data_IF_943258648841
#
_entry.id   IF_943258648841
#
_cell.length_a   1.000
_cell.length_b   1.000
_cell.length_c   1.000
_cell.angle_alpha   90.00
_cell.angle_beta   90.00
_cell.angle_gamma   90.00
#
_symmetry.space_group_name_H-M   'P 1'
#
loop_
_entity.id
_entity.type
_entity.pdbx_description
1 polymer ?
#
# COMPACT_ATOMS: atom_id res chain seq x y z
N UNK A 1 -46.01 -35.64 10.38
CA UNK A 1 -45.84 -35.76 9.83
C UNK A 1 -44.26 -35.43 9.23
N UNK A 2 -43.46 -36.55 8.58
CA UNK A 2 -42.00 -36.66 8.77
C UNK A 2 -41.92 -35.77 7.50
N UNK A 3 -41.66 -34.28 7.32
CA UNK A 3 -40.86 -33.87 6.06
C UNK A 3 -40.00 -34.67 5.03
N UNK A 4 -40.18 -35.64 4.32
CA UNK A 4 -38.82 -36.28 3.51
C UNK A 4 -38.21 -34.90 2.70
N UNK A 5 -37.18 -34.91 3.08
CA UNK A 5 -36.08 -34.27 2.59
C UNK A 5 -35.71 -34.24 1.35
N UNK A 6 -36.16 -33.01 0.44
CA UNK A 6 -36.03 -33.28 -0.99
C UNK A 6 -34.23 -33.24 -1.28
N UNK A 7 -33.33 -33.88 -1.27
CA UNK A 7 -32.02 -33.92 -1.63
C UNK A 7 -31.93 -33.53 -2.97
N UNK A 8 -30.44 -32.79 -3.10
CA UNK A 8 -30.10 -32.00 -4.58
C UNK A 8 -29.45 -33.20 -5.52
N UNK A 9 -30.10 -33.19 -6.87
CA UNK A 9 -29.48 -34.11 -7.63
C UNK A 9 -27.99 -33.75 -8.60
N UNK A 10 -27.38 -34.53 -8.56
CA UNK A 10 -26.19 -34.58 -9.23
C UNK A 10 -25.79 -33.54 -10.07
N UNK A 11 -27.12 -33.36 -10.94
CA UNK A 11 -27.07 -32.57 -12.05
C UNK A 11 -27.21 -31.00 -11.86
N UNK A 12 -28.18 -31.06 -10.83
CA UNK A 12 -27.79 -29.76 -10.11
C UNK A 12 -26.80 -29.25 -9.56
N UNK A 13 -26.15 -30.07 -8.88
CA UNK A 13 -24.69 -29.66 -8.31
C UNK A 13 -23.87 -29.34 -9.38
N UNK A 14 -23.48 -30.06 -10.41
CA UNK A 14 -22.79 -29.94 -11.49
C UNK A 14 -22.94 -28.65 -12.22
N UNK A 15 -24.05 -28.56 -12.97
CA UNK A 15 -24.35 -27.03 -13.25
C UNK A 15 -23.86 -26.02 -12.89
N UNK A 16 -24.30 -25.55 -10.94
CA UNK A 16 -24.16 -24.96 -9.75
C UNK A 16 -22.45 -24.85 -10.25
N UNK A 17 -21.83 -25.70 -9.90
CA UNK A 17 -19.91 -25.92 -9.85
C UNK A 17 -19.74 -24.99 -11.36
N UNK A 18 -19.96 -25.62 -12.39
CA UNK A 18 -19.72 -24.93 -13.62
C UNK A 18 -20.26 -23.00 -13.79
N UNK A 19 -21.05 -22.94 -13.24
CA UNK A 19 -21.81 -20.85 -13.22
C UNK A 19 -20.31 -20.85 -12.32
N UNK A 20 -20.25 -21.39 -11.16
CA UNK A 20 -19.41 -20.66 -10.32
C UNK A 20 -17.98 -20.72 -10.49
N UNK A 21 -17.59 -21.64 -11.39
CA UNK A 21 -16.31 -21.92 -12.02
C UNK A 21 -15.89 -20.74 -13.01
N UNK A 22 -16.71 -20.45 -14.12
CA UNK A 22 -17.02 -19.40 -14.92
C UNK A 22 -16.72 -17.74 -14.40
N UNK A 23 -17.86 -17.65 -13.14
CA UNK A 23 -17.58 -16.30 -12.17
C UNK A 23 -16.53 -16.34 -11.62
N UNK A 24 -15.82 -17.23 -10.87
CA UNK A 24 -14.86 -17.30 -10.34
C UNK A 24 -13.06 -16.96 -11.21
N UNK A 25 -13.34 -17.55 -11.98
CA UNK A 25 -12.34 -17.12 -13.11
C UNK A 25 -11.96 -15.17 -13.68
N UNK A 26 -13.49 -15.21 -13.72
CA UNK A 26 -13.47 -13.29 -13.82
C UNK A 26 -13.50 -12.18 -12.33
N UNK A 27 -14.12 -12.97 -11.51
CA UNK A 27 -14.17 -12.80 -9.93
C UNK A 27 -12.46 -12.41 -8.99
N UNK A 28 -12.09 -13.79 -9.47
CA UNK A 28 -10.92 -13.89 -8.64
C UNK A 28 -9.84 -12.47 -8.96
N UNK A 29 -9.07 -12.70 -10.57
CA UNK A 29 -8.26 -11.54 -10.80
C UNK A 29 -8.50 -10.30 -10.78
N UNK A 30 -10.24 -9.78 -10.44
CA UNK A 30 -10.38 -8.39 -10.34
C UNK A 30 -10.61 -7.91 -8.70
N UNK A 31 -10.42 -9.32 -7.85
CA UNK A 31 -10.86 -8.96 -6.80
C UNK A 31 -9.08 -8.44 -6.34
N UNK A 32 -8.39 -9.35 -6.87
CA UNK A 32 -6.89 -9.10 -6.31
C UNK A 32 -6.25 -7.62 -6.93
N UNK A 33 -7.22 -7.65 -7.81
CA UNK A 33 -6.51 -6.00 -8.69
C UNK A 33 -6.62 -5.23 -7.75
N UNK A 34 -8.03 -5.49 -6.95
CA UNK A 34 -8.74 -4.07 -6.49
C UNK A 34 -8.08 -4.23 -5.20
N UNK A 35 -7.59 -5.28 -4.66
CA UNK A 35 -6.55 -5.59 -2.91
C UNK A 35 -5.64 -4.66 -2.79
N UNK A 36 -4.91 -4.99 -4.18
CA UNK A 36 -3.18 -4.57 -4.39
C UNK A 36 -3.55 -2.78 -4.64
N UNK A 37 -4.49 -2.62 -5.48
CA UNK A 37 -4.48 -0.97 -5.17
C UNK A 37 -4.91 -0.71 -4.07
N UNK A 38 -5.91 -0.72 -3.23
CA UNK A 38 -5.90 -0.82 -1.68
C UNK A 38 -5.39 -0.55 -1.04
N UNK A 39 -4.01 -1.62 -1.20
CA UNK A 39 -3.20 -1.71 -0.50
C UNK A 39 -2.31 -0.59 -0.42
N UNK A 40 -1.79 -0.19 -1.84
CA UNK A 40 -0.63 0.26 -2.09
C UNK A 40 -1.72 2.30 -1.50
N UNK A 41 -2.77 2.15 -1.49
CA UNK A 41 -3.53 3.57 -1.26
C UNK A 41 -3.55 3.67 0.53
N UNK A 42 -3.54 3.12 0.81
CA UNK A 42 -3.58 2.79 2.32
C UNK A 42 -2.07 2.91 2.85
N UNK A 43 -1.17 1.92 2.44
CA UNK A 43 0.36 2.11 2.35
C UNK A 43 1.40 3.59 2.36
N UNK A 44 0.34 4.39 0.83
CA UNK A 44 0.88 5.95 0.70
C UNK A 44 0.35 7.00 2.36
N UNK A 45 -0.96 6.34 2.35
CA UNK A 45 -1.91 7.40 3.40
C UNK A 45 -1.10 6.86 5.22
N UNK A 46 -0.20 5.63 5.00
CA UNK A 46 0.78 5.18 6.19
C UNK A 46 1.55 6.26 6.36
N UNK A 47 2.38 6.83 5.22
CA UNK A 47 3.53 7.85 5.02
C UNK A 47 3.28 9.22 5.18
N UNK A 48 2.20 9.55 4.57
CA UNK A 48 1.93 10.89 3.96
C UNK A 48 1.87 11.89 5.40
N UNK A 49 1.25 11.07 6.90
CA UNK A 49 1.32 12.17 7.60
C UNK A 49 3.19 12.72 8.43
N UNK A 50 4.05 11.80 7.90
CA UNK A 50 5.07 11.82 8.17
C UNK A 50 6.05 13.11 7.23
N UNK A 51 5.57 13.60 6.05
CA UNK A 51 5.45 15.12 5.50
C UNK A 51 5.34 15.91 7.01
N UNK A 52 4.53 16.61 7.36
CA UNK A 52 4.22 17.31 7.98
C UNK A 52 5.37 17.17 9.85
N UNK A 53 5.47 16.46 10.34
CA UNK A 53 6.55 16.49 11.60
C UNK A 53 7.95 15.85 10.46
N UNK A 54 8.16 15.49 9.32
CA UNK A 54 9.17 16.25 8.39
C UNK A 54 10.06 17.30 8.42
N UNK A 55 8.79 17.80 8.00
CA UNK A 55 8.97 19.60 7.91
C UNK A 55 9.31 20.34 9.18
N UNK A 56 8.51 19.96 10.13
CA UNK A 56 8.67 20.29 11.64
C UNK A 56 10.24 19.80 12.31
N UNK A 57 10.96 18.65 11.62
CA UNK A 57 12.08 18.42 12.37
C UNK A 57 13.15 19.32 11.94
N UNK A 58 13.15 19.22 10.42
CA UNK A 58 13.89 19.93 9.57
C UNK A 58 14.34 21.69 9.98
N UNK A 59 13.06 22.36 10.27
CA UNK A 59 12.94 23.54 10.48
C UNK A 59 13.43 23.96 11.86
N UNK A 60 13.55 22.90 12.99
CA UNK A 60 13.79 22.69 14.27
C UNK A 60 15.39 22.50 14.12
N UNK A 61 16.28 22.21 12.77
CA UNK A 61 17.19 21.83 12.76
C UNK A 61 17.73 20.17 12.90
N UNK A 62 16.95 19.38 13.06
CA UNK A 62 16.76 17.99 13.51
C UNK A 62 16.84 17.15 12.46
N UNK A 63 17.69 16.04 12.28
CA UNK A 63 17.04 14.99 10.97
C UNK A 63 15.87 14.10 11.57
N UNK A 64 15.38 14.13 10.62
CA UNK A 64 13.89 13.31 10.78
C UNK A 64 14.55 11.69 10.38
N UNK A 65 13.77 11.18 11.46
CA UNK A 65 14.00 9.77 11.15
C UNK A 65 12.72 9.05 11.95
N UNK A 66 12.51 7.84 11.70
CA UNK A 66 11.45 6.45 11.98
C UNK A 66 11.61 5.85 13.44
N UNK A 67 12.82 6.17 14.56
CA UNK A 67 13.65 5.97 15.09
C UNK A 67 12.07 6.78 16.72
N UNK A 68 11.70 6.10 17.20
CA UNK A 68 10.64 7.37 18.60
C UNK A 68 11.34 7.61 19.38
N UNK A 69 12.53 7.32 19.64
CA UNK A 69 13.57 8.47 20.76
C UNK A 69 14.43 9.24 20.22
N UNK A 70 14.21 9.45 18.74
CA UNK A 70 15.49 10.83 18.52
C UNK A 70 14.13 11.47 18.05
N UNK A 71 15.52 12.97 18.39
CA UNK A 71 14.60 14.11 18.52
C UNK A 71 13.95 14.47 17.51
N UNK A 72 14.03 13.71 15.95
CA UNK A 72 13.29 14.37 14.57
C UNK A 72 12.26 13.01 14.63
N UNK A 73 12.13 12.62 15.40
CA UNK A 73 10.70 11.66 15.12
C UNK A 73 9.76 11.91 14.41
N UNK A 74 9.31 11.52 13.10
CA UNK A 74 8.48 12.02 12.13
C UNK A 74 6.81 11.45 12.27
N UNK A 75 6.88 10.70 13.56
CA UNK A 75 5.37 10.08 13.85
C UNK A 75 5.10 8.91 12.98
N UNK A 76 6.26 8.36 12.66
CA UNK A 76 6.02 7.11 11.85
C UNK A 76 7.37 6.13 12.50
N UNK A 77 6.84 5.05 13.03
CA UNK A 77 8.11 3.79 12.81
C UNK A 77 8.45 3.34 11.69
N UNK A 78 9.76 2.16 11.89
CA UNK A 78 10.41 1.95 10.95
C UNK A 78 9.54 0.89 10.10
N UNK A 79 8.30 0.27 10.92
CA UNK A 79 7.43 -0.57 10.46
C UNK A 79 6.27 -0.22 10.40
N UNK A 80 5.54 -0.46 9.66
CA UNK A 80 4.24 -0.30 9.98
C UNK A 80 2.96 -1.31 9.24
N UNK A 81 1.80 -1.77 9.15
CA UNK A 81 1.33 -2.65 8.30
C UNK A 81 1.64 -3.19 6.80
N UNK A 82 1.38 -1.83 5.93
CA UNK A 82 2.28 -1.98 5.14
C UNK A 82 3.15 -1.49 4.31
N UNK A 83 4.12 -0.70 5.94
CA UNK A 83 5.52 -0.28 4.69
C UNK A 83 6.88 -0.59 5.77
N UNK A 84 7.80 -1.25 5.14
CA UNK A 84 9.00 -1.10 5.97
C UNK A 84 9.28 0.58 5.61
N UNK A 85 9.82 1.23 6.52
CA UNK A 85 9.52 2.96 6.25
C UNK A 85 11.28 3.33 6.72
N UNK A 86 11.68 4.04 5.69
CA UNK A 86 13.04 4.24 5.86
C UNK A 86 13.26 5.66 5.53
N UNK A 87 13.40 6.53 6.61
CA UNK A 87 13.74 8.28 6.34
C UNK A 87 14.88 8.57 5.85
N UNK A 88 15.11 9.12 5.01
CA UNK A 88 16.63 10.02 4.87
C UNK A 88 16.20 11.61 4.60
N UNK A 89 17.05 12.16 5.49
CA UNK A 89 16.87 14.38 5.48
C UNK A 89 17.86 14.76 6.48
N UNK A 90 18.34 15.86 5.32
CA UNK A 90 18.76 17.01 5.82
C UNK A 90 17.81 18.17 5.10
N UNK A 91 18.58 19.38 4.59
CA UNK A 91 17.65 20.21 4.00
C UNK A 91 16.86 19.40 2.44
N UNK A 92 16.86 18.21 2.03
CA UNK A 92 16.16 17.46 1.19
C UNK A 92 15.87 16.11 1.47
N UNK A 93 15.29 15.05 1.07
CA UNK A 93 14.87 14.34 2.08
C UNK A 93 13.53 13.41 1.04
N UNK A 94 14.03 12.02 1.24
CA UNK A 94 12.68 11.07 1.23
C UNK A 94 12.62 10.56 2.46
N UNK A 95 10.90 9.83 2.09
CA UNK A 95 10.17 9.17 3.54
C UNK A 95 9.60 7.80 1.94
N UNK A 96 10.61 6.98 2.20
CA UNK A 96 10.15 5.58 1.39
C UNK A 96 9.69 4.15 2.01
N UNK A 97 8.40 4.14 1.56
CA UNK A 97 8.06 3.08 2.40
C UNK A 97 8.18 1.81 1.28
N UNK A 98 8.85 0.97 1.75
CA UNK A 98 9.16 -0.73 0.96
C UNK A 98 7.67 -1.71 1.39
N UNK A 99 7.03 -1.86 0.31
CA UNK A 99 5.53 -2.67 0.37
C UNK A 99 5.68 -3.71 0.79
N UNK A 100 5.24 -4.21 2.37
CA UNK A 100 5.15 -5.51 2.82
C UNK A 100 3.40 -5.96 3.08
N UNK A 101 2.93 -7.01 3.46
CA UNK A 101 1.65 -7.25 3.52
C UNK A 101 0.67 -7.57 2.84
N UNK A 102 0.77 -8.04 1.60
CA UNK A 102 0.15 -7.44 0.45
C UNK A 102 0.33 -8.96 -0.50
N UNK A 103 0.15 -8.38 -1.92
CA UNK A 103 0.18 -8.98 -3.02
C UNK A 103 1.81 -9.77 -3.18
N UNK A 104 2.30 -10.90 -3.41
CA UNK A 104 3.64 -11.25 -3.29
C UNK A 104 4.26 -10.80 -4.70
N UNK A 105 3.72 -11.21 -5.70
CA UNK A 105 3.98 -10.45 -6.99
C UNK A 105 3.91 -9.20 -7.59
N UNK A 106 2.98 -8.62 -7.19
CA UNK A 106 2.65 -7.42 -8.38
C UNK A 106 2.49 -6.14 -6.69
N UNK A 107 2.87 -6.37 -5.14
CA UNK A 107 2.72 -5.20 -4.39
C UNK A 107 4.23 -5.77 -3.60
N UNK A 108 4.32 -6.82 -2.96
CA UNK A 108 5.52 -6.63 -2.00
C UNK A 108 6.90 -6.21 -2.65
N UNK A 109 7.63 -5.73 -1.92
CA UNK A 109 9.11 -5.42 -1.95
C UNK A 109 9.28 -4.12 -3.14
N UNK A 110 7.94 -3.71 -3.65
CA UNK A 110 7.85 -2.40 -4.67
C UNK A 110 8.11 -1.05 -3.67
N UNK A 111 8.39 0.12 -3.84
CA UNK A 111 8.34 0.83 -3.07
C UNK A 111 7.38 2.03 -3.63
N UNK A 112 7.13 2.79 -2.37
CA UNK A 112 6.27 4.01 -2.81
C UNK A 112 7.20 5.50 -1.82
N UNK A 113 7.37 6.36 -2.61
CA UNK A 113 8.20 7.56 -1.57
C UNK A 113 7.73 8.84 -1.60
N UNK A 114 8.08 9.24 -0.86
CA UNK A 114 7.84 10.87 -0.84
C UNK A 114 9.24 11.25 -0.56
N UNK A 115 9.30 12.50 -2.14
CA UNK A 115 10.58 13.10 -2.00
C UNK A 115 10.07 14.66 -1.76
N UNK A 116 11.30 15.10 -1.10
CA UNK A 116 11.40 16.41 -0.85
C UNK A 116 12.40 17.29 -1.48
N UNK A 117 11.96 17.90 -2.27
CA UNK A 117 12.79 19.06 -2.92
C UNK A 117 13.44 20.11 -1.96
N UNK A 118 14.54 19.71 -1.68
CA UNK A 118 15.90 20.73 -1.07
C UNK A 118 15.42 22.70 -0.92
N UNK A 119 15.44 23.19 -2.47
CA UNK A 119 15.29 24.23 -2.65
C UNK A 119 14.01 24.84 -2.66
N UNK A 120 13.28 24.15 -3.08
CA UNK A 120 11.03 24.47 -2.95
C UNK A 120 10.50 23.93 -1.64
N UNK A 121 11.24 23.34 -1.20
CA UNK A 121 10.34 22.10 -0.19
C UNK A 121 9.14 21.36 -0.79
N UNK A 122 9.14 21.64 -1.96
CA UNK A 122 7.84 20.91 -3.03
C UNK A 122 7.97 19.39 -2.32
N UNK A 123 6.62 18.58 -2.26
CA UNK A 123 6.36 16.87 -2.07
C UNK A 123 6.16 16.82 -3.44
N UNK A 124 7.07 15.19 -3.74
CA UNK A 124 6.57 14.63 -4.90
C UNK A 124 6.43 13.20 -4.26
N UNK A 125 5.25 12.69 -5.17
CA UNK A 125 5.29 11.56 -4.64
C UNK A 125 5.34 10.50 -5.66
N UNK A 126 6.44 9.10 -5.72
CA UNK A 126 6.86 8.46 -7.06
C UNK A 126 6.34 7.10 -6.34
N UNK A 127 6.43 5.87 -7.23
CA UNK A 127 5.91 4.51 -7.13
C UNK A 127 7.03 3.68 -7.86
N UNK A 128 7.24 2.20 -7.47
CA UNK A 128 7.95 0.85 -8.31
C UNK A 128 6.58 0.11 -9.11
N UNK A 129 5.95 0.47 -8.62
CA UNK A 129 4.39 -0.18 -8.74
C UNK A 129 3.86 0.11 -10.39
N UNK A 130 3.49 -0.65 -10.89
CA UNK A 130 2.86 -0.49 -12.34
C UNK A 130 1.39 0.24 -12.58
N UNK A 131 1.96 1.25 -13.60
CA UNK A 131 0.43 2.04 -13.74
C UNK A 131 -0.74 1.92 -13.51
N UNK A 132 -1.27 0.49 -13.17
CA UNK A 132 -2.94 -0.18 -12.61
C UNK A 132 -2.78 -0.49 -11.23
N UNK A 133 -1.53 0.11 -11.12
CA UNK A 133 -1.94 -0.22 -9.11
C UNK A 133 -0.81 1.25 -8.18
N UNK A 134 -0.70 1.96 -9.11
CA UNK A 134 -0.32 3.08 -8.42
C UNK A 134 -1.39 3.84 -7.28
N UNK A 135 -0.65 4.21 -6.25
CA UNK A 135 -1.52 5.06 -5.50
C UNK A 135 -1.94 6.53 -5.70
N UNK A 136 -2.99 6.99 -5.77
CA UNK A 136 -3.11 8.55 -5.49
C UNK A 136 -2.71 9.03 -6.94
N UNK A 137 -2.09 10.23 -6.70
CA UNK A 137 -1.44 10.93 -7.65
C UNK A 137 0.06 10.57 -8.29
N UNK A 138 0.67 9.81 -7.32
CA UNK A 138 2.33 9.18 -7.05
C UNK A 138 2.72 9.00 -9.00
N UNK A 139 3.80 9.33 -9.07
CA UNK A 139 4.10 9.45 -10.97
C UNK A 139 5.12 7.89 -10.61
N UNK A 140 5.53 7.68 -11.58
CA UNK A 140 6.39 6.47 -11.58
C UNK A 140 7.77 6.75 -11.18
N UNK A 141 8.25 5.75 -10.13
CA UNK A 141 9.98 5.82 -9.71
C UNK A 141 10.60 5.33 -11.05
N UNK A 142 11.81 6.43 -11.04
CA UNK A 142 13.41 6.39 -11.31
C UNK A 142 13.72 5.15 -10.67
#
# INVERSE_FOLDING_TARGET
MTQMQKGFTLIELMIVVAIIGILAAVALPAYQDYTIRSNAAAALAEITPGKSAFEEAVNRGKTPSTTSTADGFIGIGATTTYCNVAVTGDTGGNIACTLKGGNATHFNGKVVRWTRDATSGTWTCSTDLIAKYRPGSCGAGT
#
